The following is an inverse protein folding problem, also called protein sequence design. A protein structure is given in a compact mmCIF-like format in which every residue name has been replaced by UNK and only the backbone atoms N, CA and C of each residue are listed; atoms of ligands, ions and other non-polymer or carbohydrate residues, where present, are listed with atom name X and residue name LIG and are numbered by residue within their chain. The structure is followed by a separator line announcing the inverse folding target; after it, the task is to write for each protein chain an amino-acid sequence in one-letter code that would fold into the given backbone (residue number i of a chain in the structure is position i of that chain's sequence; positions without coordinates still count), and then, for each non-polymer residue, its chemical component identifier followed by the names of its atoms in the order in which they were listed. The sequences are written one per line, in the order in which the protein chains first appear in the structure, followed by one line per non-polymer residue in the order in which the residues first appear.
data_IF_779080208529
#
_entry.id   IF_779080208529
#
_cell.length_a   1.000
_cell.length_b   1.000
_cell.length_c   1.000
_cell.angle_alpha   90.00
_cell.angle_beta   90.00
_cell.angle_gamma   90.00
#
_symmetry.space_group_name_H-M   'P 1'
#
loop_
_entity.id
_entity.type
_entity.pdbx_description
1 polymer ?
#
# COMPACT_ATOMS: atom_id res chain seq x y z
N UNK A 1 -0.99 -13.52 -20.67
CA UNK A 1 -1.69 -13.10 -19.89
C UNK A 1 -3.13 -12.08 -19.51
N UNK A 2 -4.15 -12.54 -19.14
CA UNK A 2 -5.43 -11.42 -19.20
C UNK A 2 -4.90 -10.24 -18.75
N UNK A 3 -5.84 -9.78 -18.88
CA UNK A 3 -5.67 -7.93 -18.71
C UNK A 3 -6.02 -8.00 -17.02
N UNK A 4 -6.83 -8.90 -16.23
CA UNK A 4 -7.43 -9.31 -15.13
C UNK A 4 -6.26 -9.82 -14.12
N UNK A 5 -5.52 -10.68 -14.23
CA UNK A 5 -3.85 -11.31 -14.34
C UNK A 5 -3.31 -10.33 -13.96
N UNK A 6 -2.91 -9.44 -15.09
CA UNK A 6 -2.00 -8.59 -15.16
C UNK A 6 -2.21 -7.25 -14.08
N UNK A 7 -3.54 -7.11 -14.21
CA UNK A 7 -3.94 -5.58 -13.32
C UNK A 7 -3.82 -6.33 -11.98
N UNK A 8 -4.07 -7.67 -11.58
CA UNK A 8 -3.99 -8.37 -10.33
C UNK A 8 -2.43 -8.56 -9.73
N UNK A 9 -1.64 -8.42 -11.22
CA UNK A 9 0.03 -8.64 -10.22
C UNK A 9 0.76 -7.22 -10.46
N UNK A 10 0.23 -6.45 -11.32
CA UNK A 10 0.26 -4.72 -10.98
C UNK A 10 -0.29 -4.56 -9.08
N UNK A 11 -1.15 -4.61 -8.66
CA UNK A 11 -2.32 -4.33 -7.56
C UNK A 11 -1.54 -5.01 -6.52
N UNK A 12 -0.82 -6.45 -6.56
CA UNK A 12 0.17 -6.62 -5.51
C UNK A 12 1.58 -6.56 -5.33
N UNK A 13 1.99 -6.15 -6.76
CA UNK A 13 3.48 -5.15 -6.61
C UNK A 13 3.27 -4.17 -5.94
N UNK A 14 2.42 -3.22 -6.25
CA UNK A 14 1.65 -2.04 -5.44
C UNK A 14 1.75 -1.91 -3.73
N UNK A 15 0.84 -2.90 -3.47
CA UNK A 15 0.59 -3.09 -2.22
C UNK A 15 1.41 -4.01 -1.37
N UNK A 16 2.79 -4.97 -2.08
CA UNK A 16 3.64 -5.36 -1.21
C UNK A 16 4.72 -4.04 -0.77
N UNK A 17 4.92 -3.39 -2.20
CA UNK A 17 6.34 -2.27 -2.31
C UNK A 17 5.46 -1.19 -1.35
N UNK A 18 4.28 -1.11 -0.95
CA UNK A 18 4.07 0.74 -0.72
C UNK A 18 3.49 0.14 1.07
N UNK A 19 2.59 -0.82 1.07
CA UNK A 19 1.95 -1.03 2.18
C UNK A 19 2.96 -1.22 3.33
N UNK A 20 3.61 -1.97 3.39
CA UNK A 20 4.73 -2.34 4.71
C UNK A 20 5.31 -1.07 5.49
N UNK A 21 6.08 -0.37 3.93
CA UNK A 21 6.82 0.56 4.13
C UNK A 21 6.23 2.27 5.40
N UNK A 22 4.54 2.45 4.66
CA UNK A 22 3.66 2.72 5.14
C UNK A 22 3.34 2.74 6.12
N UNK A 23 2.83 1.66 6.83
CA UNK A 23 2.72 1.08 7.89
C UNK A 23 3.79 1.15 8.93
N UNK A 24 5.26 0.88 8.51
CA UNK A 24 6.42 1.01 9.19
C UNK A 24 6.51 2.70 9.94
N UNK A 25 6.41 3.43 8.81
CA UNK A 25 6.74 4.64 9.27
C UNK A 25 5.54 5.24 10.08
N UNK A 26 4.10 4.84 9.80
CA UNK A 26 2.50 5.53 10.63
C UNK A 26 3.17 4.82 12.39
N UNK A 27 3.81 4.13 12.01
CA UNK A 27 3.79 3.54 13.47
C UNK A 27 4.99 4.15 14.16
N UNK A 28 5.69 4.34 13.48
CA UNK A 28 7.21 5.27 14.20
C UNK A 28 6.60 6.57 14.25
N UNK A 29 5.69 7.02 13.64
CA UNK A 29 5.02 8.59 14.10
C UNK A 29 4.30 8.35 14.80
N UNK A 30 3.59 7.53 15.36
CA UNK A 30 2.51 7.65 16.40
C UNK A 30 3.03 6.94 17.69
N UNK A 31 3.84 6.62 17.66
CA UNK A 31 5.41 6.16 18.70
C UNK A 31 6.36 6.97 19.23
N UNK A 32 6.83 8.12 18.59
CA UNK A 32 7.24 8.88 18.71
C UNK A 32 8.94 9.07 18.41
N UNK A 33 9.30 7.34 17.91
CA UNK A 33 10.33 7.31 17.56
C UNK A 33 11.08 7.88 16.21
N UNK A 34 10.42 8.65 15.67
CA UNK A 34 11.34 9.35 14.50
C UNK A 34 10.75 11.14 14.53
N UNK A 35 12.02 12.00 14.20
CA UNK A 35 11.35 13.39 14.43
C UNK A 35 10.76 13.83 12.90
N UNK A 36 9.31 14.78 13.29
CA UNK A 36 8.34 15.28 12.49
C UNK A 36 8.82 15.68 11.71
N UNK A 37 9.75 16.02 10.57
CA UNK A 37 9.40 16.43 9.29
C UNK A 37 8.20 16.76 8.48
N UNK A 38 7.54 17.77 8.61
CA UNK A 38 6.29 17.77 7.50
C UNK A 38 6.27 16.84 6.04
N UNK A 39 7.68 16.85 5.52
CA UNK A 39 7.64 16.66 4.06
C UNK A 39 7.45 14.57 4.58
N UNK A 40 7.98 14.66 5.49
CA UNK A 40 8.30 12.88 5.81
C UNK A 40 7.25 12.37 6.19
N UNK A 41 6.14 13.08 6.74
CA UNK A 41 4.88 12.88 7.46
C UNK A 41 3.72 12.13 6.44
N UNK A 42 3.69 13.81 5.48
CA UNK A 42 3.22 13.50 3.98
C UNK A 42 3.88 12.31 3.02
N UNK A 43 4.80 12.18 3.06
CA UNK A 43 5.46 10.98 2.51
C UNK A 43 4.85 9.32 2.67
N UNK A 44 4.84 9.57 4.10
CA UNK A 44 4.59 8.27 5.04
C UNK A 44 2.61 8.13 4.54
N UNK A 45 2.27 8.97 4.99
CA UNK A 45 0.68 9.36 4.44
C UNK A 45 0.22 8.68 3.05
N UNK A 46 0.95 9.42 2.14
CA UNK A 46 0.50 8.75 0.73
C UNK A 46 1.20 7.64 0.53
N UNK A 47 2.58 7.33 0.94
CA UNK A 47 2.50 5.60 0.29
C UNK A 47 1.58 4.57 1.44
N UNK A 48 1.57 4.70 2.81
CA UNK A 48 0.13 3.92 3.33
C UNK A 48 -0.61 4.05 2.06
N UNK A 49 -1.72 5.10 1.57
CA UNK A 49 -2.89 5.17 0.75
C UNK A 49 -3.20 4.66 -0.33
N UNK A 50 -1.83 4.68 -0.95
CA UNK A 50 -1.21 3.46 -2.22
C UNK A 50 -1.48 2.57 -2.09
N UNK A 51 -0.91 2.15 -0.60
CA UNK A 51 -0.76 0.38 -0.50
C UNK A 51 -2.48 0.64 -0.45
N UNK A 52 -2.99 1.01 0.67
CA UNK A 52 -4.17 0.59 1.23
C UNK A 52 -5.86 0.59 -0.23
N UNK A 53 -4.71 1.38 -1.22
CA UNK A 53 -5.56 1.52 -2.80
C UNK A 53 -5.43 -0.05 -3.30
N UNK A 54 -4.10 -0.08 -3.68
CA UNK A 54 -3.45 -1.34 -3.94
C UNK A 54 -4.39 -2.62 -3.30
N UNK A 55 -4.41 -2.71 -1.72
CA UNK A 55 -5.04 -3.91 -1.13
C UNK A 55 -6.48 -3.82 -1.86
N UNK A 56 -7.06 -3.19 -1.59
CA UNK A 56 -8.58 -2.95 -1.86
C UNK A 56 -8.31 -3.46 -3.34
N UNK A 57 -7.69 -2.79 -4.21
CA UNK A 57 -8.00 -3.67 -5.78
C UNK A 57 -7.51 -5.00 -5.33
N UNK A 58 -6.48 -5.58 -5.27
CA UNK A 58 -6.04 -6.81 -4.85
C UNK A 58 -6.75 -7.78 -4.65
N UNK A 59 -7.53 -7.16 -3.53
CA UNK A 59 -8.97 -7.96 -3.01
C UNK A 59 -10.26 -8.18 -3.65
N UNK A 60 -10.21 -7.13 -4.16
CA UNK A 60 -11.83 -7.12 -5.30
C UNK A 60 -11.11 -8.05 -6.97
N UNK A 61 -9.61 -7.97 -6.74
CA UNK A 61 -9.33 -8.57 -8.69
C UNK A 61 -9.34 -10.35 -7.53
N UNK A 62 -8.68 -10.78 -6.69
CA UNK A 62 -8.73 -11.77 -6.05
C UNK A 62 -9.87 -12.73 -5.94
N UNK A 63 -10.75 -11.94 -5.57
CA UNK A 63 -12.26 -12.37 -5.35
C UNK A 63 -13.10 -12.84 -7.01
N UNK A 64 -12.61 -11.71 -8.06
CA UNK A 64 -12.93 -11.90 -9.17
C UNK A 64 -12.52 -13.30 -9.80
N UNK A 65 -11.05 -13.02 -9.54
CA UNK A 65 -10.17 -14.44 -10.50
C UNK A 65 -10.32 -16.09 -9.73
N UNK A 66 -11.16 -15.96 -8.36
CA UNK A 66 -11.83 -17.02 -7.66
C UNK A 66 -12.50 -17.71 -8.26
N UNK A 67 -13.75 -17.29 -8.57
CA UNK A 67 -15.44 -17.16 -8.94
C UNK A 67 -15.40 -17.61 -10.40
#
# INVERSE_FOLDING_TARGET
MDAVHFAWSVALIVTVGTLPPGLVRALAYRSGSVDHTPGMRLVATVVLGIGLVGLVCLLALSVLLAG
#
